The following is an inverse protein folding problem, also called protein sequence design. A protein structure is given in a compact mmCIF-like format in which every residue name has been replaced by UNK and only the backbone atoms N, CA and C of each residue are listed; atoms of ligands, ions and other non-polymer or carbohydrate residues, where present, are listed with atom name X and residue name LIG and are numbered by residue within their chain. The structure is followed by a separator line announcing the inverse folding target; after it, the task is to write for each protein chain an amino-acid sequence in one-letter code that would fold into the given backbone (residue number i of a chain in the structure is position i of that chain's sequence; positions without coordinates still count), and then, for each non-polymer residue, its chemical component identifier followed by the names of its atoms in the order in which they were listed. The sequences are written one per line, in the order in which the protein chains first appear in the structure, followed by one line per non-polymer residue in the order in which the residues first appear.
data_IF_187533579176
#
_entry.id   IF_187533579176
#
_cell.length_a   1.000
_cell.length_b   1.000
_cell.length_c   1.000
_cell.angle_alpha   90.00
_cell.angle_beta   90.00
_cell.angle_gamma   90.00
#
_symmetry.space_group_name_H-M   'P 1'
#
loop_
_entity.id
_entity.type
_entity.pdbx_description
1 polymer ?
#
# COMPACT_ATOMS: atom_id res chain seq x y z
N UNK A 1 36.64 10.67 19.44
CA UNK A 1 36.00 11.30 18.95
C UNK A 1 34.28 11.09 19.70
N UNK A 2 33.90 12.48 20.18
CA UNK A 2 32.29 11.67 21.13
C UNK A 2 31.14 12.25 19.55
N UNK A 3 30.26 11.36 19.30
CA UNK A 3 29.24 11.45 18.11
C UNK A 3 28.09 11.28 19.04
N UNK A 4 27.49 12.94 19.25
CA UNK A 4 25.96 13.21 19.62
C UNK A 4 24.88 12.03 18.99
N UNK A 5 24.85 12.00 18.26
CA UNK A 5 23.84 11.86 17.21
C UNK A 5 24.48 9.98 16.15
N UNK A 6 24.00 9.26 16.47
CA UNK A 6 23.92 7.95 15.83
C UNK A 6 22.80 7.50 15.07
N UNK A 7 22.51 8.11 13.61
CA UNK A 7 21.10 7.78 12.97
C UNK A 7 21.24 6.66 11.90
N UNK A 8 20.34 5.51 11.95
CA UNK A 8 20.96 4.09 11.26
C UNK A 8 19.04 3.39 11.22
N UNK A 9 18.89 2.95 9.98
CA UNK A 9 17.95 1.72 9.74
C UNK A 9 17.07 2.42 9.18
N UNK A 10 16.13 2.62 8.57
CA UNK A 10 15.00 2.50 7.91
C UNK A 10 13.89 1.41 8.22
N UNK A 11 12.79 1.73 7.94
CA UNK A 11 11.14 0.81 8.26
C UNK A 11 11.57 -0.47 8.28
N UNK A 12 12.09 -1.16 7.33
CA UNK A 12 12.63 -2.48 7.34
C UNK A 12 13.19 -3.30 8.27
N UNK A 13 14.43 -1.93 8.69
CA UNK A 13 15.51 -2.39 9.90
C UNK A 13 15.48 -2.20 10.81
N UNK A 14 14.76 -1.02 11.24
CA UNK A 14 15.01 -0.63 12.74
C UNK A 14 14.10 -1.55 13.83
N UNK A 15 13.59 -2.52 14.03
CA UNK A 15 13.77 -3.31 14.98
C UNK A 15 15.20 -3.73 15.43
N UNK A 16 15.95 -3.89 14.62
CA UNK A 16 17.59 -4.48 14.54
C UNK A 16 17.95 -3.36 15.01
N UNK A 17 18.11 -1.99 14.25
CA UNK A 17 19.15 -1.32 14.56
C UNK A 17 18.95 -0.37 15.68
N UNK A 18 17.38 0.02 16.44
CA UNK A 18 17.12 0.26 17.47
C UNK A 18 17.92 -0.47 18.88
N UNK A 19 18.21 -1.63 18.60
CA UNK A 19 18.53 -2.40 19.55
C UNK A 19 19.65 -2.33 19.42
N UNK A 20 20.72 -1.72 18.79
CA UNK A 20 22.35 -1.80 18.93
C UNK A 20 22.67 -0.45 20.01
N UNK A 21 23.47 -0.99 20.63
CA UNK A 21 24.39 -0.05 21.44
C UNK A 21 24.61 1.64 20.81
N UNK A 22 24.22 2.37 20.98
CA UNK A 22 25.41 3.61 20.97
C UNK A 22 23.99 4.19 19.77
N UNK A 23 23.13 3.72 19.14
CA UNK A 23 22.19 4.20 18.29
C UNK A 23 21.15 4.95 19.44
N UNK A 24 21.10 6.48 18.52
CA UNK A 24 20.37 7.49 19.61
C UNK A 24 19.30 7.90 18.17
N UNK A 25 19.27 7.25 16.94
CA UNK A 25 17.61 7.42 16.04
C UNK A 25 17.70 6.54 15.10
N UNK A 26 16.77 6.02 14.80
CA UNK A 26 16.44 5.37 13.33
C UNK A 26 15.32 6.12 12.23
N UNK A 27 15.36 5.56 11.52
CA UNK A 27 14.73 6.53 10.08
C UNK A 27 13.28 5.50 9.91
N UNK A 28 12.37 5.72 10.46
CA UNK A 28 11.26 4.87 10.06
C UNK A 28 10.48 5.22 9.35
N UNK A 29 10.30 6.07 7.99
CA UNK A 29 9.50 6.70 7.35
C UNK A 29 8.26 6.06 6.75
N UNK A 30 8.77 4.75 5.98
CA UNK A 30 7.40 4.26 5.54
C UNK A 30 6.51 3.49 6.35
N UNK A 31 6.78 3.67 7.97
CA UNK A 31 5.51 2.86 9.19
C UNK A 31 5.00 4.10 8.99
N UNK A 32 4.42 5.32 8.57
CA UNK A 32 3.61 6.51 8.59
C UNK A 32 2.46 5.57 7.75
N UNK A 33 2.55 5.21 6.81
CA UNK A 33 1.33 4.08 6.15
C UNK A 33 1.77 2.61 6.11
N UNK A 34 2.56 2.11 6.57
CA UNK A 34 2.76 0.87 6.31
C UNK A 34 1.98 0.07 4.97
N UNK A 35 2.48 -1.13 4.53
CA UNK A 35 2.70 -1.47 3.00
C UNK A 35 2.80 -3.07 2.68
N UNK A 36 2.45 -3.35 1.82
CA UNK A 36 2.82 -4.96 1.42
C UNK A 36 3.82 -5.03 1.51
N UNK A 37 5.34 -4.64 1.12
CA UNK A 37 6.20 -4.00 0.98
C UNK A 37 6.84 -4.60 2.33
N UNK A 38 6.97 -3.90 3.08
CA UNK A 38 7.39 -4.07 4.53
C UNK A 38 6.98 -5.21 5.45
N UNK A 39 5.54 -5.00 5.01
CA UNK A 39 4.63 -6.82 5.90
C UNK A 39 5.75 -8.03 5.36
N UNK A 40 5.53 -7.84 3.78
CA UNK A 40 5.66 -9.21 3.44
C UNK A 40 7.34 -9.90 3.36
N UNK A 41 8.15 -8.05 2.78
CA UNK A 41 9.65 -8.81 2.06
C UNK A 41 10.44 -8.86 3.82
N UNK A 42 10.23 -7.54 4.78
CA UNK A 42 10.55 -7.48 6.03
C UNK A 42 9.90 -7.86 7.09
N UNK A 43 8.88 -8.41 7.10
CA UNK A 43 7.93 -8.77 8.52
C UNK A 43 7.52 -7.69 9.65
N UNK A 44 7.55 -6.69 9.39
CA UNK A 44 7.06 -5.48 9.90
C UNK A 44 5.90 -5.16 10.13
N UNK A 45 5.90 -5.59 11.74
CA UNK A 45 4.08 -5.70 12.24
C UNK A 45 3.43 -4.55 12.59
N UNK A 46 3.53 -3.87 11.46
CA UNK A 46 2.55 -2.66 11.36
C UNK A 46 1.30 -2.43 10.58
N UNK A 47 -0.05 -2.16 10.98
CA UNK A 47 -0.85 -2.69 10.19
C UNK A 47 -1.15 -0.86 8.82
N UNK A 48 -1.59 -1.96 8.04
CA UNK A 48 -1.55 -1.42 6.72
C UNK A 48 -2.64 -0.09 6.74
N UNK A 49 -2.03 1.19 6.20
CA UNK A 49 -2.90 2.45 6.82
C UNK A 49 -3.34 2.86 5.31
N UNK A 50 -2.50 2.92 4.27
CA UNK A 50 -2.54 3.56 3.05
C UNK A 50 -3.24 2.33 1.94
N UNK A 51 -4.81 2.75 1.41
CA UNK A 51 -5.19 1.89 0.55
C UNK A 51 -5.56 2.85 -0.65
N UNK A 52 -5.61 2.43 -1.65
CA UNK A 52 -6.24 2.81 -3.11
C UNK A 52 -8.02 2.57 -3.29
N UNK A 53 -8.80 3.20 -3.37
CA UNK A 53 -9.96 3.06 -3.29
C UNK A 53 -10.49 2.53 -4.89
N UNK A 54 -11.27 1.56 -5.11
CA UNK A 54 -11.19 1.03 -6.26
C UNK A 54 -13.04 0.95 -6.76
N UNK A 55 -13.05 0.50 -7.66
CA UNK A 55 -14.09 0.37 -7.89
C UNK A 55 -14.58 -1.46 -9.19
N UNK A 56 -15.10 -2.20 -8.87
CA UNK A 56 -15.18 -3.46 -9.97
C UNK A 56 -16.03 -3.38 -10.98
N UNK A 57 -14.94 -3.34 -12.11
CA UNK A 57 -15.69 -3.09 -13.32
C UNK A 57 -16.07 -4.20 -13.92
N UNK A 58 -15.53 -5.61 -13.91
CA UNK A 58 -15.97 -6.28 -14.70
C UNK A 58 -15.79 -7.60 -13.71
N UNK A 59 -16.98 -9.04 -13.99
CA UNK A 59 -16.70 -10.32 -13.21
C UNK A 59 -17.03 -11.09 -14.27
N UNK A 60 -16.03 -11.51 -14.99
CA UNK A 60 -16.28 -12.39 -16.53
C UNK A 60 -16.40 -13.63 -15.67
N UNK A 61 -15.96 -14.28 -14.40
CA UNK A 61 -16.01 -15.45 -14.03
C UNK A 61 -16.35 -15.63 -12.05
N UNK A 62 -16.83 -16.56 -12.22
CA UNK A 62 -16.67 -16.40 -10.33
C UNK A 62 -15.83 -16.19 -9.70
N UNK A 63 -14.82 -16.38 -10.42
CA UNK A 63 -13.14 -16.37 -9.80
C UNK A 63 -12.21 -15.19 -10.04
N UNK A 64 -12.90 -14.43 -11.22
CA UNK A 64 -11.85 -13.22 -11.77
C UNK A 64 -12.91 -12.08 -11.49
N UNK A 65 -12.19 -10.62 -10.91
CA UNK A 65 -12.41 -9.42 -10.51
C UNK A 65 -11.42 -8.75 -11.59
N UNK A 66 -12.30 -7.66 -11.97
CA UNK A 66 -11.45 -6.18 -12.52
C UNK A 66 -11.37 -5.16 -11.84
N UNK A 67 -10.77 -4.25 -11.70
CA UNK A 67 -11.05 -2.88 -10.94
C UNK A 67 -10.24 -2.03 -11.64
N UNK A 68 -10.68 -0.67 -11.53
CA UNK A 68 -10.44 0.32 -12.16
C UNK A 68 -9.54 1.20 -11.59
N UNK A 69 -8.18 0.45 -11.23
CA UNK A 69 -6.80 1.04 -10.80
C UNK A 69 -5.97 0.04 -10.93
N UNK A 70 -5.20 0.35 -11.68
CA UNK A 70 -3.98 -0.67 -12.33
C UNK A 70 -2.38 0.95 -11.91
N UNK A 71 -1.07 -0.14 -12.87
CA UNK A 71 -0.25 1.17 -12.38
C UNK A 71 -0.07 2.13 -12.43
N UNK A 72 -0.79 2.99 -13.18
CA UNK A 72 -1.22 4.58 -12.98
C UNK A 72 -1.85 4.89 -11.73
N UNK A 73 -2.37 4.06 -10.93
CA UNK A 73 -2.95 4.44 -9.47
C UNK A 73 -2.39 4.05 -8.08
N UNK A 74 -1.52 2.48 -8.50
CA UNK A 74 -0.79 2.09 -7.60
C UNK A 74 0.28 0.83 -7.94
N UNK A 75 1.36 1.19 -7.36
CA UNK A 75 2.61 0.26 -8.18
C UNK A 75 2.85 -1.04 -7.38
N UNK A 76 2.94 -2.22 -8.52
CA UNK A 76 3.31 -3.52 -7.87
C UNK A 76 4.98 -3.66 -8.35
N UNK A 77 5.89 -3.04 -8.15
CA UNK A 77 7.02 -2.80 -8.61
C UNK A 77 7.79 -3.61 -7.01
N UNK A 78 7.63 -3.19 -5.98
CA UNK A 78 8.53 -3.52 -4.67
C UNK A 78 7.81 -4.87 -3.83
N UNK A 79 5.95 -4.93 -4.03
CA UNK A 79 5.44 -5.58 -3.73
C UNK A 79 3.75 -5.59 -4.31
N UNK A 80 3.20 -6.75 -4.84
CA UNK A 80 1.76 -6.82 -5.51
C UNK A 80 1.09 -6.03 -4.23
N UNK A 81 0.30 -5.25 -4.67
CA UNK A 81 -1.32 -4.75 -4.43
C UNK A 81 -2.21 -5.29 -3.45
N UNK A 82 -3.03 -5.39 -2.29
CA UNK A 82 -3.69 -6.57 -1.86
C UNK A 82 -5.02 -6.31 -1.53
N UNK A 83 -6.36 -7.10 -1.88
CA UNK A 83 -7.85 -6.50 -1.73
C UNK A 83 -7.59 -6.27 -0.16
N UNK A 84 -8.42 -5.61 0.41
CA UNK A 84 -8.96 -5.69 1.61
C UNK A 84 -10.00 -6.57 1.66
N UNK A 85 -10.21 -7.37 2.63
CA UNK A 85 -11.91 -7.97 3.20
C UNK A 85 -12.21 -9.12 2.04
N UNK A 86 -11.37 -9.19 1.14
CA UNK A 86 -11.92 -10.23 -0.13
C UNK A 86 -11.02 -11.78 0.10
N UNK A 87 -11.58 -12.75 -0.35
CA UNK A 87 -10.96 -14.11 -0.31
C UNK A 87 -9.51 -13.71 -0.55
N UNK A 88 -9.04 -15.19 -0.80
CA UNK A 88 -7.30 -15.21 -0.92
C UNK A 88 -7.17 -15.01 -2.59
N UNK A 89 -5.91 -14.10 -3.20
CA UNK A 89 -5.96 -13.80 -4.66
C UNK A 89 -4.53 -14.80 -4.64
N UNK A 90 -5.26 -15.87 -5.31
CA UNK A 90 -3.88 -16.57 -6.09
C UNK A 90 -3.35 -15.83 -7.38
N UNK A 91 -3.61 -14.71 -8.09
CA UNK A 91 -2.84 -14.03 -8.94
C UNK A 91 -3.44 -12.77 -9.08
N UNK A 92 -2.93 -11.55 -9.07
CA UNK A 92 -2.68 -10.54 -9.42
C UNK A 92 -2.13 -9.76 -10.73
N UNK A 93 -2.47 -9.22 -11.72
CA UNK A 93 -2.24 -8.28 -12.87
C UNK A 93 -2.47 -7.11 -12.99
N UNK A 94 -1.62 -6.22 -13.01
CA UNK A 94 -1.41 -4.68 -13.48
C UNK A 94 -1.75 -4.70 -14.56
N UNK A 95 -2.47 -3.70 -15.21
CA UNK A 95 -2.42 -3.40 -16.57
C UNK A 95 -2.28 -1.52 -16.52
N UNK A 96 -2.04 -0.56 -17.52
CA UNK A 96 -2.19 0.57 -16.90
C UNK A 96 -3.17 1.49 -15.89
N UNK A 97 -4.41 0.74 -16.02
CA UNK A 97 -5.62 1.40 -15.89
C UNK A 97 -6.40 0.49 -14.80
N UNK A 98 -6.60 -0.63 -14.87
CA UNK A 98 -6.79 -2.15 -14.35
C UNK A 98 -6.05 -3.21 -13.91
N UNK A 99 -7.07 -3.62 -12.62
CA UNK A 99 -5.78 -4.37 -11.81
C UNK A 99 -6.81 -5.77 -12.32
N UNK A 100 -6.45 -6.99 -12.87
CA UNK A 100 -7.47 -8.50 -12.99
C UNK A 100 -6.64 -9.11 -11.45
N UNK A 101 -7.78 -9.63 -10.75
CA UNK A 101 -7.66 -10.76 -9.70
C UNK A 101 -8.21 -11.79 -9.76
N UNK A 102 -7.30 -13.11 -9.42
CA UNK A 102 -7.68 -14.33 -9.84
C UNK A 102 -8.29 -14.77 -8.70
N UNK A 103 -9.19 -14.93 -7.98
CA UNK A 103 -9.64 -15.28 -6.76
C UNK A 103 -8.88 -17.43 -6.20
N UNK A 104 -8.54 -17.50 -5.43
CA UNK A 104 -8.53 -19.09 -5.30
C UNK A 104 -9.63 -19.90 -4.88
N UNK A 105 -10.86 -18.97 -4.82
CA UNK A 105 -12.02 -19.57 -4.73
C UNK A 105 -13.44 -19.03 -5.36
N UNK A 106 -14.29 -19.59 -6.05
CA UNK A 106 -15.34 -18.96 -6.39
C UNK A 106 -15.98 -18.37 -5.35
N UNK A 107 -16.57 -16.97 -5.89
CA UNK A 107 -17.33 -15.81 -4.61
C UNK A 107 -18.73 -15.21 -6.02
N UNK A 108 -19.37 -15.05 -4.94
CA UNK A 108 -20.43 -14.19 -5.60
C UNK A 108 -20.26 -12.53 -4.98
N UNK A 109 -19.35 -12.24 -4.88
CA UNK A 109 -19.13 -10.97 -4.13
C UNK A 109 -17.53 -10.72 -4.25
N UNK A 110 -17.34 -9.46 -3.97
CA UNK A 110 -17.90 -8.00 -4.55
C UNK A 110 -18.52 -8.49 -6.09
N UNK A 111 -19.40 -7.42 -6.43
CA UNK A 111 -20.64 -7.08 -7.74
C UNK A 111 -19.68 -6.16 -8.54
N UNK A 112 -20.34 -6.18 -9.73
CA UNK A 112 -19.50 -4.88 -10.72
C UNK A 112 -20.61 -3.67 -10.27
N UNK A 113 -19.70 -2.77 -9.81
CA UNK A 113 -19.90 -1.10 -8.97
C UNK A 113 -19.57 -1.39 -8.14
N UNK A 114 -19.35 -2.11 -6.59
CA UNK A 114 -18.53 -2.20 -5.31
C UNK A 114 -17.09 -1.97 -5.42
N UNK A 115 -17.34 -0.89 -4.48
CA UNK A 115 -15.65 -0.63 -3.78
C UNK A 115 -15.08 -1.51 -3.54
N UNK A 116 -13.96 -1.86 -3.60
CA UNK A 116 -12.53 -2.38 -3.11
C UNK A 116 -11.80 -1.42 -2.53
N UNK A 117 -11.46 -1.80 -1.07
CA UNK A 117 -10.10 -0.70 -0.95
C UNK A 117 -8.50 -1.71 -1.62
N UNK A 118 -7.77 -1.31 -2.03
CA UNK A 118 -6.40 -2.03 -2.18
C UNK A 118 -5.25 -1.38 -1.25
N UNK A 119 -4.61 -2.40 -0.03
CA UNK A 119 -3.87 -2.34 0.16
C UNK A 119 -2.38 -2.12 -0.96
N UNK A 120 -1.97 -0.89 -0.47
CA UNK A 120 -0.39 -0.59 -1.90
C UNK A 120 0.68 -1.62 -1.73
N UNK A 121 0.82 -2.16 -2.68
CA UNK A 121 2.24 -2.98 -2.90
C UNK A 121 3.27 -2.20 -1.87
N UNK A 122 3.74 -0.65 -2.56
CA UNK A 122 4.47 -0.23 -1.24
C UNK A 122 3.95 1.72 -2.19
N UNK A 123 4.43 2.30 -0.53
CA UNK A 123 3.77 3.56 -0.41
C UNK A 123 4.82 4.41 -1.25
N UNK A 124 6.02 4.14 -1.26
CA UNK A 124 6.92 5.60 -1.97
C UNK A 124 6.84 5.60 -3.65
N UNK A 125 5.81 4.63 -4.04
CA UNK A 125 6.14 4.47 -5.11
C UNK A 125 4.61 4.88 -5.84
N UNK A 126 4.00 4.56 -4.53
CA UNK A 126 2.13 4.32 -5.05
C UNK A 126 1.54 6.33 -4.86
N UNK A 127 2.19 6.86 -3.65
CA UNK A 127 1.66 7.90 -3.10
C UNK A 127 2.17 9.13 -3.85
N UNK A 128 3.25 9.24 -4.79
CA UNK A 128 3.32 10.26 -5.92
C UNK A 128 2.52 10.16 -7.13
N UNK A 129 1.62 8.76 -7.19
CA UNK A 129 0.91 8.77 -8.55
C UNK A 129 -0.39 9.29 -7.98
N UNK A 130 -0.97 10.18 -7.04
CA UNK A 130 -2.09 10.93 -6.55
C UNK A 130 -1.42 12.70 -6.48
N UNK A 131 -2.89 13.47 -6.71
CA UNK A 131 -2.53 14.72 -6.06
C UNK A 131 -2.81 14.89 -4.53
N UNK A 132 -3.80 14.16 -4.06
CA UNK A 132 -4.08 14.15 -2.79
C UNK A 132 -4.33 13.16 -2.16
N UNK A 133 -4.03 12.93 -0.75
CA UNK A 133 -4.03 11.78 0.69
C UNK A 133 -5.32 11.85 1.38
N UNK A 134 -6.77 11.31 1.04
CA UNK A 134 -7.89 11.80 1.93
C UNK A 134 -7.79 10.85 3.07
N UNK A 135 -7.91 11.53 4.58
CA UNK A 135 -7.61 11.13 5.87
C UNK A 135 -9.13 10.21 6.25
N UNK A 136 -8.98 9.45 6.59
CA UNK A 136 -10.55 8.81 7.12
C UNK A 136 -10.72 7.85 8.50
N UNK A 137 -11.81 8.56 9.16
CA UNK A 137 -11.38 7.69 10.77
C UNK A 137 -12.68 7.60 10.99
N UNK A 138 -13.49 6.24 11.11
CA UNK A 138 -14.86 5.77 11.52
C UNK A 138 -15.17 5.84 10.38
N UNK A 139 -14.90 5.47 9.25
CA UNK A 139 -15.97 5.53 7.84
C UNK A 139 -16.31 7.03 7.36
N UNK A 140 -15.63 8.33 7.64
CA UNK A 140 -15.94 9.31 7.71
C UNK A 140 -14.35 10.49 7.05
N UNK A 141 -14.67 11.30 6.14
CA UNK A 141 -13.56 12.21 5.80
C UNK A 141 -13.27 12.77 7.05
N UNK A 142 -12.13 12.96 7.53
CA UNK A 142 -11.54 13.96 8.24
C UNK A 142 -10.94 14.71 7.55
N UNK A 143 -9.70 14.57 6.83
CA UNK A 143 -9.02 15.42 6.10
C UNK A 143 -8.73 14.92 5.05
N UNK A 144 -8.46 16.05 3.99
CA UNK A 144 -7.81 15.91 2.46
C UNK A 144 -6.80 16.85 2.26
N UNK A 145 -5.57 15.97 2.16
CA UNK A 145 -3.87 16.37 2.31
C UNK A 145 -3.50 16.63 0.92
N UNK A 146 -2.78 17.74 0.02
CA UNK A 146 -2.23 17.69 -1.01
C UNK A 146 -0.98 17.19 -1.02
N UNK A 147 -0.48 16.54 -1.92
CA UNK A 147 0.67 15.52 -2.06
C UNK A 147 1.85 16.48 -2.69
N UNK A 148 2.41 17.67 -1.50
CA UNK A 148 3.10 18.91 -2.17
C UNK A 148 4.47 18.48 -2.50
N UNK A 149 4.90 17.23 -2.76
CA UNK A 149 6.06 17.08 -3.35
C UNK A 149 5.70 15.95 -4.32
N UNK A 150 4.38 16.25 -4.86
CA UNK A 150 3.71 15.81 -6.24
C UNK A 150 4.69 16.47 -7.68
N UNK A 151 5.88 15.71 -8.25
CA UNK A 151 6.07 16.10 -9.61
C UNK A 151 7.34 17.10 -8.94
N UNK A 152 7.70 16.87 -8.31
CA UNK A 152 8.78 17.74 -7.65
C UNK A 152 10.45 16.78 -7.95
N UNK A 153 10.10 15.47 -8.21
CA UNK A 153 11.62 14.82 -8.45
C UNK A 153 12.50 15.28 -9.25
N UNK A 154 13.59 15.41 -8.36
CA UNK A 154 14.46 16.11 -9.68
C UNK A 154 15.95 15.58 -8.93
#
# INVERSE_FOLDING_TARGET
HSVAIVSCGGTGTFPYCAQQPGVTEVQVGGAIFSDMHYVTNYHVDFAPALTVLTTVTSRPTPTRIVVDAGRKAMSGDAAMPTPRDISPVSAMKLSSEHAKLELEQPNSAPKVGDKIEMIVGYSDTTVHLHEEIVGIRGGRIESIWRIAARGKLK
#
